data_IF_823688620512
#
_entry.id   IF_823688620512
#
_cell.length_a   1.000
_cell.length_b   1.000
_cell.length_c   1.000
_cell.angle_alpha   90.00
_cell.angle_beta   90.00
_cell.angle_gamma   90.00
#
_symmetry.space_group_name_H-M   'P 1'
#
loop_
_entity.id
_entity.type
_entity.pdbx_description
1 polymer ?
#
# COMPACT_ATOMS: atom_id res chain seq x y z
N UNK A 1 5.22 8.79 -8.62
CA UNK A 1 5.31 9.46 -7.33
C UNK A 1 3.99 10.08 -6.34
N UNK A 2 3.86 10.01 -5.05
CA UNK A 2 2.76 9.98 -4.39
C UNK A 2 3.20 10.56 -3.24
N UNK A 3 2.24 12.02 -3.24
CA UNK A 3 2.83 12.81 -2.09
C UNK A 3 1.46 11.78 -0.80
N UNK A 4 1.78 12.62 0.74
CA UNK A 4 1.18 11.65 1.87
C UNK A 4 -0.77 11.78 1.79
N UNK A 5 -0.81 12.45 1.05
CA UNK A 5 -2.15 12.67 0.63
C UNK A 5 -2.60 11.70 -0.27
N UNK A 6 -1.80 11.39 -1.43
CA UNK A 6 -2.29 10.37 -1.98
C UNK A 6 -2.09 8.75 -1.86
N UNK A 7 -0.87 8.62 -0.70
CA UNK A 7 -0.69 7.77 -0.09
C UNK A 7 -1.96 7.53 0.93
N UNK A 8 -2.55 8.64 1.37
CA UNK A 8 -3.48 8.35 2.50
C UNK A 8 -4.59 7.92 1.84
N UNK A 9 -5.46 8.28 0.29
CA UNK A 9 -6.24 8.19 -0.39
C UNK A 9 -5.94 6.41 -0.41
N UNK A 10 -4.75 5.94 -1.70
CA UNK A 10 -4.32 4.75 -1.75
C UNK A 10 -4.35 3.83 -1.51
N UNK A 11 -4.49 3.86 0.24
CA UNK A 11 -4.18 3.08 1.45
C UNK A 11 -4.94 2.96 2.17
N UNK A 12 -6.69 4.52 1.95
CA UNK A 12 -7.82 4.22 1.92
C UNK A 12 -7.21 4.22 4.46
N UNK A 13 -6.44 4.99 4.28
CA UNK A 13 -6.61 5.93 5.99
C UNK A 13 -6.29 7.54 5.78
N UNK A 14 -7.13 7.59 7.31
CA UNK A 14 -6.37 9.18 6.86
C UNK A 14 -4.99 9.53 6.63
N UNK A 15 -5.04 10.89 5.84
CA UNK A 15 -3.87 11.84 5.91
C UNK A 15 -2.77 11.55 7.38
N UNK A 16 -3.54 11.80 8.29
CA UNK A 16 -2.84 12.06 10.05
C UNK A 16 -1.78 10.34 9.84
N UNK A 17 -2.85 9.26 9.72
CA UNK A 17 -2.36 7.89 9.80
C UNK A 17 -0.97 7.53 8.36
N UNK A 18 -1.49 8.05 7.11
CA UNK A 18 -0.61 8.11 6.35
C UNK A 18 1.05 9.06 6.84
N UNK A 19 1.09 10.23 7.49
CA UNK A 19 2.14 10.37 7.71
C UNK A 19 2.75 9.98 9.04
N UNK A 20 2.30 9.12 9.92
CA UNK A 20 2.59 8.87 10.73
C UNK A 20 3.09 7.42 10.51
N UNK A 21 2.45 6.63 9.55
CA UNK A 21 3.11 5.52 8.45
C UNK A 21 4.69 5.48 8.20
N UNK A 22 4.27 6.63 7.28
CA UNK A 22 5.93 7.11 6.38
C UNK A 22 6.66 7.46 7.58
N UNK A 23 6.42 8.40 8.92
CA UNK A 23 7.54 8.25 9.73
C UNK A 23 8.26 7.44 10.16
N UNK A 24 7.01 6.26 10.53
CA UNK A 24 7.71 5.10 11.16
C UNK A 24 8.62 4.00 10.23
N UNK A 25 7.83 4.00 8.82
CA UNK A 25 8.68 3.22 7.85
C UNK A 25 10.33 4.07 7.69
N UNK A 26 10.08 5.35 7.25
CA UNK A 26 11.58 5.90 7.24
C UNK A 26 12.29 5.86 8.80
N UNK A 27 11.59 6.08 10.14
CA UNK A 27 12.46 5.21 11.25
C UNK A 27 13.49 4.32 10.81
N UNK A 28 12.60 2.91 11.14
CA UNK A 28 12.79 1.88 10.52
C UNK A 28 13.95 1.32 9.32
N UNK A 29 13.81 2.69 8.67
CA UNK A 29 15.20 2.75 7.81
C UNK A 29 14.70 1.86 6.02
N UNK A 30 13.02 1.22 5.78
CA UNK A 30 12.23 0.95 5.15
C UNK A 30 12.68 1.72 3.85
N UNK A 31 12.06 3.43 4.12
CA UNK A 31 12.08 4.06 3.00
C UNK A 31 13.01 4.97 3.06
N UNK A 32 13.42 6.07 2.44
CA UNK A 32 14.60 7.20 2.24
C UNK A 32 13.77 8.20 1.86
N UNK A 33 13.82 9.45 1.76
CA UNK A 33 13.21 10.75 1.32
C UNK A 33 14.24 11.51 0.34
N UNK A 34 14.16 11.46 -0.68
CA UNK A 34 15.35 11.92 -1.41
C UNK A 34 14.62 13.48 -1.69
N UNK A 35 15.65 14.85 -1.67
CA UNK A 35 15.48 15.89 -2.39
C UNK A 35 15.85 15.90 -3.15
N UNK A 36 15.80 16.45 -4.23
CA UNK A 36 16.40 17.17 -5.28
C UNK A 36 17.12 18.06 -5.42
N UNK A 37 18.44 18.21 -5.44
CA UNK A 37 19.14 19.44 -5.33
C UNK A 37 18.70 20.54 -6.50
N UNK A 38 17.94 21.43 -6.12
CA UNK A 38 17.30 22.34 -7.31
C UNK A 38 15.75 22.92 -7.31
N UNK A 39 15.12 23.17 -6.38
CA UNK A 39 14.74 24.25 -6.70
C UNK A 39 13.14 23.84 -7.57
N UNK A 40 12.54 23.02 -7.05
CA UNK A 40 11.16 22.30 -7.32
C UNK A 40 10.72 20.66 -5.59
N UNK A 41 10.22 21.77 -4.60
CA UNK A 41 9.69 21.32 -3.47
C UNK A 41 9.22 19.78 -3.62
N UNK A 42 9.01 18.73 -4.23
CA UNK A 42 8.63 17.88 -4.11
C UNK A 42 9.59 16.55 -3.06
N UNK A 43 9.42 16.31 -2.10
CA UNK A 43 10.21 14.99 -1.44
C UNK A 43 9.99 13.44 -2.23
N UNK A 44 10.85 13.00 -2.69
CA UNK A 44 10.93 11.51 -3.18
C UNK A 44 10.64 10.57 -1.93
N UNK A 45 9.45 9.67 -1.78
CA UNK A 45 10.10 8.67 -0.92
C UNK A 45 10.41 6.96 -1.81
N UNK A 46 11.32 7.02 -1.63
CA UNK A 46 11.48 5.43 -2.32
C UNK A 46 11.89 4.15 -1.30
N UNK A 47 11.51 3.37 -1.33
CA UNK A 47 11.88 1.99 -0.77
C UNK A 47 13.69 2.29 -0.89
N UNK A 48 14.07 1.67 0.29
CA UNK A 48 15.59 1.15 0.57
C UNK A 48 15.57 -0.13 -0.09
N UNK A 49 17.07 -0.63 0.69
CA UNK A 49 16.96 -2.62 0.22
C UNK A 49 16.41 -2.74 1.27
N UNK A 50 16.80 -2.90 2.68
CA UNK A 50 15.86 -3.06 3.38
C UNK A 50 14.03 -2.91 3.21
N UNK A 51 13.94 -1.98 2.65
CA UNK A 51 12.27 -1.68 2.89
C UNK A 51 12.12 -2.93 1.37
N UNK A 52 12.77 -3.05 0.21
CA UNK A 52 12.13 -3.83 -0.82
C UNK A 52 12.51 -5.30 0.04
N UNK A 53 13.51 -5.78 0.76
CA UNK A 53 13.42 -7.14 1.52
C UNK A 53 12.44 -7.80 2.37
N UNK A 54 11.94 -6.56 2.93
CA UNK A 54 10.53 -6.82 3.73
C UNK A 54 9.31 -6.72 2.92
N UNK A 55 9.36 -6.24 1.92
CA UNK A 55 8.52 -5.97 0.86
C UNK A 55 8.09 -7.81 0.63
N UNK A 56 9.20 -8.34 -0.24
CA UNK A 56 8.99 -9.39 -0.25
C UNK A 56 8.85 -10.68 0.56
N UNK A 57 9.31 -10.07 2.13
CA UNK A 57 8.67 -10.58 2.75
C UNK A 57 6.86 -11.07 3.20
N UNK A 58 6.65 -9.87 2.57
CA UNK A 58 5.04 -9.49 2.99
C UNK A 58 4.25 -9.74 1.87
N UNK A 59 4.56 -9.90 0.31
CA UNK A 59 4.84 -10.55 -0.78
C UNK A 59 4.07 -12.36 -0.43
N UNK A 60 5.10 -12.70 0.00
CA UNK A 60 5.46 -14.51 0.68
C UNK A 60 3.94 -14.37 1.49
N UNK A 61 3.52 -13.78 2.49
CA UNK A 61 2.85 -13.85 3.43
C UNK A 61 1.56 -13.48 3.12
N UNK A 62 1.13 -13.07 2.37
CA UNK A 62 -0.10 -12.71 1.06
C UNK A 62 -0.49 -13.86 0.27
N UNK A 63 0.43 -14.43 0.31
CA UNK A 63 0.22 -15.73 -1.00
C UNK A 63 -0.43 -16.82 0.24
N UNK A 64 0.11 -17.17 1.33
CA UNK A 64 -0.25 -17.79 2.13
C UNK A 64 -1.84 -17.52 2.84
N UNK A 65 -2.16 -15.85 3.13
CA UNK A 65 -3.12 -15.59 3.12
C UNK A 65 -4.54 -15.83 2.49
N UNK A 66 -4.22 -15.46 0.82
CA UNK A 66 -4.67 -15.75 -0.31
C UNK A 66 -5.48 -16.99 -0.20
N UNK A 67 -4.49 -17.96 -0.43
CA UNK A 67 -4.43 -19.35 -0.77
C UNK A 67 -5.32 -20.13 0.85
N UNK A 68 -5.16 -19.30 2.03
CA UNK A 68 -6.77 -19.71 3.06
C UNK A 68 -7.68 -18.86 2.57
N UNK A 69 -7.53 -17.70 2.00
CA UNK A 69 -8.89 -17.10 1.99
C UNK A 69 -10.23 -17.90 1.04
N UNK A 70 -8.88 -18.44 0.10
CA UNK A 70 -10.27 -19.04 -0.88
C UNK A 70 -9.70 -20.53 -0.98
N UNK A 71 -9.98 -21.18 0.57
CA UNK A 71 -9.73 -22.97 0.27
C UNK A 71 -11.09 -23.25 -0.23
N UNK A 72 -12.29 -22.58 0.16
CA UNK A 72 -13.21 -23.05 0.35
C UNK A 72 -14.06 -22.54 -1.34
N UNK A 73 -13.33 -21.54 -1.95
CA UNK A 73 -14.24 -21.15 -2.47
C UNK A 73 -13.64 -21.60 -4.28
N UNK A 74 -14.78 -21.99 -5.00
CA UNK A 74 -14.45 -22.80 -6.54
C UNK A 74 -13.40 -22.05 -7.46
N UNK A 75 -12.53 -22.69 -8.76
CA UNK A 75 -12.04 -21.88 -9.06
C UNK A 75 -12.75 -20.76 -10.19
N UNK A 76 -14.23 -21.44 -10.40
CA UNK A 76 -14.91 -20.86 -11.29
C UNK A 76 -15.44 -19.54 -10.76
N UNK A 77 -15.74 -19.79 -9.43
CA UNK A 77 -15.80 -17.70 -8.41
C UNK A 77 -15.21 -17.28 -8.36
N UNK A 78 -13.84 -17.74 -8.56
CA UNK A 78 -13.08 -16.23 -7.82
C UNK A 78 -12.78 -15.13 -8.74
N UNK A 79 -12.93 -15.67 -9.85
CA UNK A 79 -12.84 -14.65 -11.00
C UNK A 79 -13.78 -13.47 -10.99
N UNK A 80 -15.08 -13.89 -10.82
CA UNK A 80 -16.24 -13.16 -10.09
C UNK A 80 -15.99 -12.19 -9.02
N UNK A 81 -15.61 -13.22 -7.88
CA UNK A 81 -15.66 -12.65 -6.74
C UNK A 81 -14.60 -11.79 -6.56
N UNK A 82 -13.33 -11.65 -7.25
CA UNK A 82 -12.27 -11.13 -7.37
C UNK A 82 -12.82 -9.40 -7.87
N UNK A 83 -13.69 -9.22 -9.08
CA UNK A 83 -14.55 -8.08 -10.38
C UNK A 83 -15.17 -7.56 -8.95
N UNK A 84 -15.91 -8.35 -7.75
CA UNK A 84 -16.77 -7.72 -7.04
C UNK A 84 -16.03 -7.02 -6.11
N UNK A 85 -15.25 -7.55 -5.22
CA UNK A 85 -14.37 -7.11 -4.35
C UNK A 85 -13.59 -5.80 -4.59
N UNK A 86 -13.10 -6.01 -5.92
CA UNK A 86 -12.80 -4.76 -6.66
C UNK A 86 -13.91 -3.68 -6.41
N UNK A 87 -15.13 -3.71 -7.03
CA UNK A 87 -16.18 -2.68 -7.11
C UNK A 87 -16.53 -2.24 -5.86
N UNK A 88 -16.59 -3.03 -4.80
CA UNK A 88 -17.01 -2.69 -3.57
C UNK A 88 -15.87 -1.72 -2.75
N UNK A 89 -14.38 -1.99 -3.14
CA UNK A 89 -12.92 -1.33 -2.53
C UNK A 89 -13.13 0.02 -3.16
N UNK A 90 -13.62 0.01 -4.75
CA UNK A 90 -13.75 1.60 -5.10
C UNK A 90 -14.51 2.57 -4.70
N UNK A 91 -16.04 1.70 -4.48
CA UNK A 91 -16.88 2.39 -3.79
C UNK A 91 -16.28 2.57 -2.43
N UNK A 92 -15.74 1.66 -1.62
CA UNK A 92 -15.24 2.47 0.01
C UNK A 92 -14.07 3.53 -0.29
N UNK A 93 -13.02 3.37 -1.22
CA UNK A 93 -12.38 4.60 -1.69
C UNK A 93 -12.66 5.97 -1.45
N UNK A 94 -13.89 6.43 -1.83
CA UNK A 94 -15.02 7.19 -2.17
C UNK A 94 -15.03 7.79 -0.83
N UNK A 95 -15.44 6.93 -0.02
CA UNK A 95 -15.96 7.11 1.26
C UNK A 95 -14.76 8.07 1.85
N UNK A 96 -14.73 8.94 1.61
CA UNK A 96 -13.28 10.00 2.68
C UNK A 96 -14.10 10.34 4.24
N UNK A 97 -14.24 9.61 5.05
CA UNK A 97 -14.30 9.71 6.21
C UNK A 97 -13.57 10.79 7.33
#
# INVERSE_FOLDING_TARGET
>A
QLSNAQLAERSMVSPQSANEMVKMMEQRGWIARESPSGHGRMIQIGLTQEGLNLLKKCDEAVVVVEAALLAEVQREDQGPLYVQLKAMVRGLSGLTL
#
